data_IF_637652438248
#
_entry.id   IF_637652438248
#
_cell.length_a   1.000
_cell.length_b   1.000
_cell.length_c   1.000
_cell.angle_alpha   90.00
_cell.angle_beta   90.00
_cell.angle_gamma   90.00
#
_symmetry.space_group_name_H-M   'P 1'
#
loop_
_entity.id
_entity.type
_entity.pdbx_description
1 polymer ?
#
# COMPACT_ATOMS: atom_id res chain seq x y z
N UNK A 1 -27.05 -26.42 8.81
CA UNK A 1 -25.70 -25.88 9.05
C UNK A 1 -25.55 -25.11 9.50
N UNK A 2 -25.86 -24.22 10.55
CA UNK A 2 -25.82 -22.99 11.12
C UNK A 2 -23.90 -22.07 11.15
N UNK A 3 -23.66 -21.84 10.57
CA UNK A 3 -22.25 -21.13 11.09
C UNK A 3 -22.37 -19.81 11.86
N UNK A 4 -22.28 -20.64 12.94
CA UNK A 4 -21.91 -20.03 14.44
C UNK A 4 -21.12 -18.71 13.97
N UNK A 5 -21.01 -17.58 13.77
CA UNK A 5 -20.22 -16.85 14.06
C UNK A 5 -19.50 -16.57 15.28
N UNK A 6 -18.76 -16.93 15.85
CA UNK A 6 -17.54 -16.32 16.91
C UNK A 6 -18.03 -14.93 17.31
N UNK A 7 -18.12 -14.79 18.40
CA UNK A 7 -17.56 -12.77 18.73
C UNK A 7 -16.69 -12.81 18.19
N UNK A 8 -16.58 -12.00 17.54
CA UNK A 8 -14.70 -11.40 17.66
C UNK A 8 -14.44 -10.39 18.41
N UNK A 9 -13.68 -11.02 19.25
CA UNK A 9 -13.21 -10.68 21.13
C UNK A 9 -12.38 -8.99 20.50
N UNK A 10 -13.28 -8.13 21.08
CA UNK A 10 -12.71 -6.92 20.92
C UNK A 10 -11.74 -6.39 21.38
N UNK A 11 -10.84 -6.35 21.25
CA UNK A 11 -9.30 -6.49 21.73
C UNK A 11 -9.28 -4.61 22.04
N UNK A 12 -8.68 -4.48 23.27
CA UNK A 12 -8.74 -3.06 23.35
C UNK A 12 -7.79 -2.44 23.25
N UNK A 13 -7.49 -2.32 21.75
CA UNK A 13 -6.51 -1.61 21.37
C UNK A 13 -6.26 -2.05 19.37
N UNK A 14 -7.69 -2.72 19.23
CA UNK A 14 -7.43 -3.77 18.07
C UNK A 14 -7.02 -2.51 16.87
N UNK A 15 -6.48 -2.61 16.14
CA UNK A 15 -6.08 -1.66 14.36
C UNK A 15 -6.79 -2.87 13.75
N UNK A 16 -7.09 -2.27 13.21
CA UNK A 16 -8.08 -2.38 11.17
C UNK A 16 -7.28 -3.45 11.17
N UNK A 17 -8.66 -4.24 11.30
CA UNK A 17 -8.37 -5.74 10.30
C UNK A 17 -8.34 -5.63 9.34
N UNK A 18 -7.38 -6.30 8.72
CA UNK A 18 -6.81 -6.08 7.24
C UNK A 18 -7.22 -6.61 6.24
N UNK A 19 -7.79 -6.02 5.04
CA UNK A 19 -8.79 -7.17 4.01
C UNK A 19 -7.77 -7.50 2.84
N UNK A 20 -7.70 -8.78 2.25
CA UNK A 20 -6.92 -8.78 1.24
C UNK A 20 -7.64 -9.51 -0.09
N UNK A 21 -7.49 -8.53 -1.08
CA UNK A 21 -8.06 -9.51 -2.34
C UNK A 21 -7.47 -10.14 -3.14
N UNK A 22 -7.68 -11.31 -2.91
CA UNK A 22 -6.58 -12.13 -3.99
C UNK A 22 -7.32 -12.30 -5.51
N UNK A 23 -6.67 -12.62 -6.83
CA UNK A 23 -7.76 -12.70 -7.91
C UNK A 23 -6.00 -12.62 -8.80
N UNK A 24 -6.96 -13.61 -9.74
CA UNK A 24 -5.99 -13.82 -10.79
C UNK A 24 -5.78 -12.68 -11.91
N UNK A 25 -4.22 -12.13 -12.49
CA UNK A 25 -4.35 -11.19 -13.67
C UNK A 25 -5.06 -11.03 -14.36
N UNK A 26 -5.68 -9.47 -14.81
CA UNK A 26 -7.06 -9.61 -15.44
C UNK A 26 -8.50 -9.88 -15.15
N UNK A 27 -8.54 -9.76 -13.90
CA UNK A 27 -9.46 -10.05 -13.08
C UNK A 27 -10.80 -8.79 -12.23
N UNK A 28 -10.01 -7.71 -13.31
CA UNK A 28 -11.05 -6.63 -12.49
C UNK A 28 -10.80 -6.36 -11.16
N UNK A 29 -9.52 -6.67 -10.50
CA UNK A 29 -9.12 -6.79 -8.90
C UNK A 29 -9.08 -4.95 -8.83
N UNK A 30 -8.21 -4.76 -9.44
CA UNK A 30 -8.42 -2.88 -9.44
C UNK A 30 -9.56 -2.66 -9.49
N UNK A 31 -11.30 -2.61 -10.35
CA UNK A 31 -11.99 -1.99 -9.96
C UNK A 31 -12.86 -2.28 -8.43
N UNK A 32 -12.75 -3.74 -8.27
CA UNK A 32 -13.42 -4.39 -6.83
C UNK A 32 -12.73 -3.15 -5.57
N UNK A 33 -11.25 -3.26 -5.75
CA UNK A 33 -10.61 -2.38 -4.49
C UNK A 33 -11.44 -0.91 -4.90
N UNK A 34 -11.20 -0.34 -6.19
CA UNK A 34 -11.85 0.81 -6.05
C UNK A 34 -13.33 0.94 -5.64
N UNK A 35 -13.82 0.06 -5.93
CA UNK A 35 -15.44 0.29 -5.51
C UNK A 35 -15.36 0.02 -3.77
N UNK A 36 -14.97 -0.96 -3.39
CA UNK A 36 -14.58 -0.99 -1.66
C UNK A 36 -14.12 -0.04 -1.11
N UNK A 37 -12.98 0.99 -1.45
CA UNK A 37 -12.81 1.81 -0.90
C UNK A 37 -13.48 2.95 -1.44
N UNK A 38 -14.51 2.93 -1.48
CA UNK A 38 -15.71 4.07 -1.83
C UNK A 38 -16.22 4.24 -0.44
N UNK A 39 -15.94 3.22 1.19
CA UNK A 39 -17.08 3.17 1.59
C UNK A 39 -16.16 3.84 2.63
N UNK A 40 -17.16 4.79 4.02
CA UNK A 40 -16.38 5.29 4.64
C UNK A 40 -15.45 4.83 5.66
N UNK A 41 -15.79 3.51 5.98
CA UNK A 41 -15.09 2.92 7.20
C UNK A 41 -13.76 1.89 6.53
N UNK A 42 -13.20 1.93 5.10
CA UNK A 42 -12.42 1.26 4.48
C UNK A 42 -11.10 1.98 3.70
N UNK A 43 -10.07 1.85 4.22
CA UNK A 43 -9.04 2.26 3.74
C UNK A 43 -8.42 1.35 2.94
N UNK A 44 -8.07 1.83 1.14
CA UNK A 44 -7.87 1.55 0.75
C UNK A 44 -6.41 1.66 -0.45
N UNK A 45 -5.37 0.11 -0.37
CA UNK A 45 -4.13 0.11 -0.93
C UNK A 45 -4.42 -0.04 -2.37
N UNK A 46 -3.46 0.87 -3.41
CA UNK A 46 -3.67 0.17 -4.42
C UNK A 46 -2.65 -0.82 -4.09
N UNK A 47 -2.19 -1.91 -5.30
CA UNK A 47 -1.33 -2.67 -5.26
C UNK A 47 -0.14 -2.75 -4.92
N UNK A 48 0.46 -3.88 -3.85
CA UNK A 48 1.51 -3.24 -3.03
C UNK A 48 2.43 -4.70 -3.11
N UNK A 49 2.43 -5.71 -3.57
CA UNK A 49 3.30 -6.99 -3.84
C UNK A 49 3.50 -7.53 -2.12
N UNK A 50 3.33 -7.10 -0.83
CA UNK A 50 3.48 -7.28 -0.17
C UNK A 50 3.48 -8.95 0.39
N UNK A 51 3.09 -9.88 -0.16
CA UNK A 51 3.09 -11.35 -0.45
C UNK A 51 4.05 -11.63 -1.14
N UNK A 52 4.93 -11.33 -2.33
CA UNK A 52 6.15 -11.41 -2.69
C UNK A 52 7.53 -11.71 -1.75
N UNK A 53 7.63 -11.04 -0.96
CA UNK A 53 8.67 -11.24 0.14
C UNK A 53 8.47 -11.20 1.46
N UNK A 54 9.62 -11.14 2.34
CA UNK A 54 9.10 -11.04 4.13
C UNK A 54 8.90 -10.08 4.54
N UNK A 55 9.43 -8.86 4.28
CA UNK A 55 9.53 -7.54 4.48
C UNK A 55 9.37 -6.68 3.46
N UNK A 56 8.78 -5.42 3.71
CA UNK A 56 8.43 -4.00 2.75
C UNK A 56 9.71 -3.60 2.48
N UNK A 57 11.56 -3.84 3.13
CA UNK A 57 12.13 -3.45 2.78
C UNK A 57 12.71 -4.18 2.07
N UNK A 58 13.16 -5.63 1.97
CA UNK A 58 13.11 -6.59 1.02
C UNK A 58 12.89 -6.65 -0.35
N UNK A 59 11.39 -5.83 -0.52
CA UNK A 59 10.77 -5.27 -1.69
C UNK A 59 11.09 -3.49 -2.51
N UNK A 60 11.45 -3.11 -1.37
CA UNK A 60 12.04 -2.03 -1.66
C UNK A 60 13.71 -1.38 -1.74
N UNK A 61 14.11 -2.49 -1.15
CA UNK A 61 15.74 -2.00 -1.35
C UNK A 61 16.42 -2.50 -2.23
N UNK A 62 17.73 -1.86 -2.49
CA UNK A 62 18.82 -1.77 -4.12
C UNK A 62 18.69 -3.23 -4.09
N UNK A 63 18.92 -4.20 -3.62
CA UNK A 63 18.77 -5.34 -3.74
C UNK A 63 17.46 -6.73 -4.42
N UNK A 64 16.59 -5.75 -4.42
CA UNK A 64 15.22 -6.35 -4.44
C UNK A 64 15.33 -6.60 -5.76
N UNK A 65 14.23 -8.11 -5.94
CA UNK A 65 14.29 -8.49 -7.01
C UNK A 65 13.63 -7.49 -8.15
N UNK A 66 12.74 -7.02 -7.17
CA UNK A 66 11.44 -6.00 -8.17
C UNK A 66 11.93 -4.44 -8.51
N UNK A 67 13.34 -4.34 -7.79
CA UNK A 67 14.11 -3.02 -8.49
C UNK A 67 14.08 -2.91 -9.79
N UNK A 68 14.13 -4.00 -10.42
CA UNK A 68 14.20 -4.10 -12.32
C UNK A 68 13.07 -3.87 -12.45
N UNK A 69 11.88 -3.57 -11.62
CA UNK A 69 10.91 -3.68 -12.27
C UNK A 69 9.86 -2.39 -11.57
N UNK A 70 10.79 -1.24 -11.82
CA UNK A 70 9.97 0.23 -10.53
C UNK A 70 8.44 0.17 -11.02
N UNK A 71 7.84 0.15 -12.28
CA UNK A 71 6.32 0.26 -12.42
C UNK A 71 5.58 -1.10 -11.46
N UNK A 72 5.90 -1.68 -10.90
CA UNK A 72 5.53 -2.64 -10.39
C UNK A 72 4.96 -2.69 -8.90
N UNK A 73 6.15 -1.84 -8.53
CA UNK A 73 5.83 -1.09 -7.04
C UNK A 73 5.59 -0.08 -6.76
N UNK A 74 4.80 0.43 -7.84
CA UNK A 74 4.52 2.07 -7.69
C UNK A 74 2.98 2.19 -7.13
N UNK A 75 2.15 0.98 -6.75
CA UNK A 75 1.23 0.74 -5.47
C UNK A 75 1.75 0.97 -3.99
N UNK A 76 2.84 0.15 -4.04
CA UNK A 76 3.43 0.08 -2.61
C UNK A 76 4.27 1.55 -1.91
N UNK A 77 4.83 2.48 -3.11
CA UNK A 77 5.03 3.15 -2.75
C UNK A 77 4.26 4.72 -3.00
N UNK A 78 3.05 4.66 -3.47
CA UNK A 78 2.11 5.24 -3.13
C UNK A 78 1.67 4.98 -1.82
N UNK A 79 0.98 3.81 -1.27
CA UNK A 79 0.85 3.59 -0.21
C UNK A 79 1.78 4.46 1.13
N UNK A 80 3.16 4.07 1.14
CA UNK A 80 4.08 4.51 1.93
C UNK A 80 4.04 5.94 1.79
N UNK A 81 3.99 6.48 1.00
CA UNK A 81 3.57 8.18 0.59
C UNK A 81 2.54 8.95 1.71
N UNK A 82 1.23 8.24 0.93
CA UNK A 82 0.12 8.54 1.57
C UNK A 82 0.29 8.19 3.11
N UNK A 83 0.77 7.41 3.66
CA UNK A 83 0.75 6.96 4.98
C UNK A 83 1.94 7.73 5.53
N UNK A 84 2.84 8.33 5.50
CA UNK A 84 3.96 8.97 5.32
C UNK A 84 3.70 10.69 5.55
N UNK A 85 3.40 10.70 4.03
CA UNK A 85 3.58 12.02 3.91
C UNK A 85 1.93 12.68 3.58
N UNK A 86 0.80 11.88 3.86
CA UNK A 86 -0.63 12.75 3.55
C UNK A 86 -0.76 12.60 2.36
N UNK A 87 -0.08 11.95 1.35
CA UNK A 87 -0.40 12.49 -0.02
C UNK A 87 0.51 11.51 -0.79
N UNK A 88 0.26 11.97 -2.07
CA UNK A 88 0.45 11.02 -3.54
C UNK A 88 1.37 11.91 -4.35
N UNK A 89 1.55 13.23 -4.23
CA UNK A 89 1.97 13.77 -5.25
C UNK A 89 3.60 13.30 -5.78
N UNK A 90 4.02 13.97 -6.46
CA UNK A 90 5.20 13.49 -7.20
C UNK A 90 6.58 12.93 -6.11
N UNK A 91 6.46 14.53 -5.72
CA UNK A 91 7.64 14.86 -4.49
C UNK A 91 7.36 13.83 -3.06
N UNK A 92 6.48 13.48 -3.20
CA UNK A 92 5.84 12.42 -2.05
C UNK A 92 6.08 10.81 -2.16
N UNK A 93 5.72 10.75 -4.00
CA UNK A 93 6.26 9.66 -4.15
C UNK A 93 7.31 9.01 -4.31
N UNK A 94 8.43 10.23 -4.23
CA UNK A 94 9.54 10.41 -4.85
C UNK A 94 10.63 8.59 -4.38
N UNK A 95 10.60 8.17 -5.35
CA UNK A 95 11.22 6.71 -5.75
C UNK A 95 12.54 6.96 -5.30
N UNK A 96 13.33 6.25 -3.84
CA UNK A 96 14.91 6.56 -3.58
C UNK A 96 15.19 6.00 -5.03
N UNK A 97 15.60 6.70 -6.27
CA UNK A 97 16.78 5.92 -6.96
C UNK A 97 17.75 6.04 -6.64
N UNK A 98 18.62 5.00 -6.48
CA UNK A 98 20.53 5.40 -6.22
C UNK A 98 20.35 6.24 -6.87
N UNK A 99 20.93 7.41 -6.60
CA UNK A 99 22.42 8.75 -6.98
C UNK A 99 21.43 9.53 -7.88
N UNK A 100 19.89 9.61 -7.63
CA UNK A 100 18.87 10.49 -7.81
C UNK A 100 19.27 12.16 -6.72
N UNK A 101 19.79 13.18 -6.71
CA UNK A 101 19.44 14.36 -5.74
C UNK A 101 18.01 14.13 -4.97
N UNK A 102 17.98 14.11 -3.79
CA UNK A 102 16.89 14.39 -3.23
C UNK A 102 15.98 15.60 -3.01
N UNK A 103 14.80 15.57 -3.34
CA UNK A 103 14.46 16.98 -3.58
C UNK A 103 14.23 17.39 -2.34
N UNK A 104 14.64 19.48 -2.00
CA UNK A 104 14.84 19.98 -0.85
C UNK A 104 13.72 20.06 -0.18
N UNK A 105 13.47 19.67 1.14
CA UNK A 105 12.31 19.51 2.10
C UNK A 105 12.05 21.11 2.13
N UNK A 106 11.11 21.07 1.74
CA UNK A 106 10.63 23.07 1.89
C UNK A 106 8.91 22.99 1.40
N UNK A 107 8.07 22.65 2.16
CA UNK A 107 6.57 23.22 1.79
C UNK A 107 6.77 24.29 2.29
N UNK A 108 6.56 25.57 1.55
CA UNK A 108 5.67 27.08 2.34
C UNK A 108 4.72 26.67 2.86
N UNK A 109 4.38 26.94 4.21
CA UNK A 109 3.03 26.51 4.79
C UNK A 109 2.00 27.87 3.78
N UNK A 110 0.82 27.36 3.56
CA UNK A 110 -0.25 27.95 3.08
C UNK A 110 -1.88 27.45 4.18
#
# INVERSE_FOLDING_TARGET
MSLSRDPVSESDGAGAEPVFLLAPARSYSTVAVALLSGHPDVYGFPETLVFTAATVGELIGERAEWARFPLRLSGLWRAVADLHEGGQDDDAVAVPVPGSPTAPSGRPSV
#
